data_IF_848148233311
#
_entry.id   IF_848148233311
#
_cell.length_a   1.000
_cell.length_b   1.000
_cell.length_c   1.000
_cell.angle_alpha   90.00
_cell.angle_beta   90.00
_cell.angle_gamma   90.00
#
_symmetry.space_group_name_H-M   'P 1'
#
loop_
_entity.id
_entity.type
_entity.pdbx_description
1 polymer ?
#
# COMPACT_ATOMS: atom_id res chain seq x y z
N UNK A 1 -5.95 -46.11 6.27
CA UNK A 1 -5.96 -45.03 5.28
C UNK A 1 -4.61 -44.51 4.70
N UNK A 2 -4.15 -44.34 3.83
CA UNK A 2 -3.56 -43.51 2.82
C UNK A 2 -2.68 -42.48 4.01
N UNK A 3 -1.10 -42.46 3.89
CA UNK A 3 -0.63 -41.32 4.69
C UNK A 3 -0.99 -40.26 4.57
N UNK A 4 -1.62 -39.58 3.11
CA UNK A 4 -1.65 -38.93 1.79
C UNK A 4 -2.71 -38.57 2.53
N UNK A 5 -3.95 -38.56 2.83
CA UNK A 5 -5.09 -38.59 3.83
C UNK A 5 -5.53 -37.91 4.78
N UNK A 6 -4.32 -38.40 5.76
CA UNK A 6 -3.99 -37.28 6.62
C UNK A 6 -3.50 -36.24 6.96
N UNK A 7 -2.49 -36.28 5.75
CA UNK A 7 -1.84 -35.09 5.75
C UNK A 7 -3.03 -33.87 4.88
N UNK A 8 -3.60 -34.13 4.08
CA UNK A 8 -4.61 -33.64 3.27
C UNK A 8 -5.37 -32.88 4.56
N UNK A 9 -5.92 -33.92 5.30
CA UNK A 9 -6.62 -33.51 6.29
C UNK A 9 -5.70 -32.78 7.42
N UNK A 10 -4.67 -32.74 7.94
CA UNK A 10 -4.23 -31.70 8.30
C UNK A 10 -3.41 -30.03 7.74
N UNK A 11 -3.37 -29.79 6.79
CA UNK A 11 -3.47 -29.01 5.77
C UNK A 11 -4.57 -28.29 5.42
N UNK A 12 -5.57 -28.82 5.20
CA UNK A 12 -6.81 -28.12 4.93
C UNK A 12 -7.23 -27.36 5.66
N UNK A 13 -7.78 -26.80 7.19
CA UNK A 13 -7.73 -25.69 7.58
C UNK A 13 -6.90 -24.57 7.03
N UNK A 14 -5.41 -24.81 7.22
CA UNK A 14 -4.23 -23.76 6.81
C UNK A 14 -4.59 -23.45 5.31
N UNK A 15 -5.46 -24.27 4.61
CA UNK A 15 -4.82 -23.94 2.97
C UNK A 15 -6.49 -23.24 2.67
N UNK A 16 -7.41 -23.76 4.01
CA UNK A 16 -8.82 -23.17 3.69
C UNK A 16 -8.99 -21.33 4.37
N UNK A 17 -7.70 -21.24 5.09
CA UNK A 17 -7.71 -20.16 5.87
C UNK A 17 -7.00 -19.12 4.46
N UNK A 18 -5.90 -19.17 3.96
CA UNK A 18 -5.24 -18.62 3.47
C UNK A 18 -5.84 -18.57 1.87
N UNK A 19 -6.67 -19.29 1.87
CA UNK A 19 -7.31 -19.23 0.02
C UNK A 19 -8.77 -18.08 0.84
N UNK A 20 -9.15 -18.36 1.63
CA UNK A 20 -10.16 -17.25 1.96
C UNK A 20 -9.56 -15.97 2.20
N UNK A 21 -8.50 -16.17 2.31
CA UNK A 21 -7.62 -14.40 3.02
C UNK A 21 -6.96 -13.86 1.09
N UNK A 22 -6.84 -14.87 0.75
CA UNK A 22 -6.24 -14.72 -0.79
C UNK A 22 -7.52 -13.81 -1.50
N UNK A 23 -8.68 -14.41 -1.66
CA UNK A 23 -9.86 -14.33 -2.48
C UNK A 23 -10.40 -12.79 -2.00
N UNK A 24 -10.68 -12.85 -0.52
CA UNK A 24 -11.05 -11.44 -0.25
C UNK A 24 -10.12 -10.06 -0.32
N UNK A 25 -8.44 -10.26 -0.27
CA UNK A 25 -7.84 -9.70 -0.48
C UNK A 25 -8.01 -9.03 -2.12
N UNK A 26 -8.02 -10.00 -2.64
CA UNK A 26 -7.69 -10.02 -4.20
C UNK A 26 -9.29 -9.32 -4.43
N UNK A 27 -10.51 -9.63 -3.45
CA UNK A 27 -11.77 -8.80 -4.01
C UNK A 27 -11.84 -7.10 -4.10
N UNK A 28 -11.08 -7.05 -2.48
CA UNK A 28 -11.06 -5.93 -1.84
C UNK A 28 -10.29 -4.85 -2.72
N UNK A 29 -9.05 -5.44 -3.42
CA UNK A 29 -7.99 -4.56 -4.21
C UNK A 29 -8.88 -4.48 -5.59
N UNK A 30 -9.54 -5.04 -6.12
CA UNK A 30 -10.34 -4.71 -7.62
C UNK A 30 -11.14 -3.78 -7.44
N UNK A 31 -12.35 -3.74 -5.54
CA UNK A 31 -13.20 -3.19 -5.84
C UNK A 31 -12.64 -1.82 -5.22
N UNK A 32 -12.29 -1.80 -4.51
CA UNK A 32 -11.52 -0.20 -3.63
C UNK A 32 -10.25 0.10 -3.88
N UNK A 33 -9.66 -0.68 -4.93
CA UNK A 33 -8.05 -0.11 -5.88
C UNK A 33 -6.73 -0.47 -4.46
N UNK A 34 -5.96 -0.08 -4.88
CA UNK A 34 -4.87 -0.24 -4.27
C UNK A 34 -5.06 0.44 -2.98
N UNK A 35 -4.72 0.14 -2.02
CA UNK A 35 -4.78 0.83 -0.12
C UNK A 35 -3.89 1.69 -0.62
N UNK A 36 -3.87 3.40 -0.39
CA UNK A 36 -2.97 3.97 -0.58
C UNK A 36 -2.20 4.25 1.42
N UNK A 37 -1.38 3.95 1.24
CA UNK A 37 -0.50 4.32 2.41
C UNK A 37 0.31 5.38 2.48
N UNK A 38 0.45 5.83 3.66
CA UNK A 38 1.00 7.19 3.99
C UNK A 38 1.47 7.68 5.33
N UNK A 39 2.05 8.82 5.70
CA UNK A 39 2.46 8.78 6.67
C UNK A 39 1.32 9.74 7.46
N UNK A 40 0.75 9.24 8.77
CA UNK A 40 -0.19 10.00 9.86
C UNK A 40 0.54 10.98 10.65
N UNK A 41 0.39 12.29 10.97
CA UNK A 41 1.10 12.63 12.38
C UNK A 41 0.09 12.28 13.48
N UNK A 42 0.63 12.01 14.70
CA UNK A 42 -0.23 11.83 15.62
C UNK A 42 0.35 13.23 16.66
N UNK A 43 -0.60 13.92 17.05
CA UNK A 43 -0.15 14.86 17.52
C UNK A 43 -0.15 14.57 19.58
N UNK A 44 -0.95 13.62 19.55
CA UNK A 44 -0.56 12.95 20.93
C UNK A 44 0.34 12.42 21.24
N UNK A 45 1.41 11.77 20.96
CA UNK A 45 2.61 11.11 20.81
C UNK A 45 3.88 12.07 20.51
N UNK A 46 3.15 12.91 19.42
CA UNK A 46 3.91 14.02 18.69
C UNK A 46 5.11 12.86 17.63
N UNK A 47 4.58 12.11 16.85
CA UNK A 47 4.99 10.83 16.10
C UNK A 47 4.24 11.00 15.23
N UNK A 48 5.43 10.72 13.53
CA UNK A 48 4.73 10.16 12.35
C UNK A 48 4.72 8.77 11.73
N UNK A 49 3.52 7.93 11.75
CA UNK A 49 3.28 6.52 11.44
C UNK A 49 2.83 6.26 10.30
N UNK A 50 3.58 4.83 9.72
CA UNK A 50 2.79 4.68 8.30
C UNK A 50 1.74 4.16 8.34
N UNK A 51 0.90 4.22 7.95
CA UNK A 51 -0.99 3.87 8.23
C UNK A 51 -1.50 4.12 6.42
N UNK A 52 -2.72 3.31 6.98
CA UNK A 52 -3.95 3.22 5.48
C UNK A 52 -4.22 4.73 5.24
N UNK A 53 -3.84 5.49 4.44
CA UNK A 53 -4.92 7.15 4.44
C UNK A 53 -6.38 7.06 4.23
N UNK A 54 -6.79 7.73 4.51
CA UNK A 54 -8.66 7.41 4.39
C UNK A 54 -8.37 8.01 2.97
N UNK A 55 -10.13 7.56 2.25
CA UNK A 55 -10.23 8.10 1.14
C UNK A 55 -10.28 9.08 0.86
N UNK A 56 -9.31 9.81 -0.70
CA UNK A 56 -9.09 11.68 -1.19
C UNK A 56 -7.57 11.95 -0.16
N UNK A 57 -7.27 10.94 0.60
CA UNK A 57 -5.71 11.84 1.57
C UNK A 57 -4.66 11.32 0.57
N UNK A 58 -3.88 12.30 0.31
CA UNK A 58 -2.45 12.49 -0.57
C UNK A 58 -1.65 11.06 0.68
N UNK A 59 -1.23 10.33 -0.46
CA UNK A 59 -0.12 9.89 -0.25
C UNK A 59 1.19 10.31 0.00
N UNK A 60 2.33 9.25 0.90
CA UNK A 60 3.42 10.34 1.02
C UNK A 60 3.84 9.48 -0.52
N UNK A 61 4.13 10.54 -1.19
CA UNK A 61 4.67 10.18 -2.76
C UNK A 61 6.34 10.29 -2.88
N UNK A 62 7.24 9.38 -2.80
CA UNK A 62 8.70 10.57 -2.53
C UNK A 62 9.14 10.64 -4.25
N UNK A 63 8.73 10.40 -5.62
CA UNK A 63 8.88 10.96 -6.58
C UNK A 63 8.30 12.81 -6.55
N UNK A 64 7.86 13.16 -5.61
CA UNK A 64 6.98 14.45 -5.71
C UNK A 64 7.66 15.19 -5.39
N UNK A 65 8.02 15.03 -4.18
CA UNK A 65 9.39 15.96 -3.20
C UNK A 65 10.80 15.55 -4.28
N UNK A 66 11.15 14.52 -4.98
CA UNK A 66 12.32 15.01 -5.66
C UNK A 66 12.04 15.77 -6.79
N UNK A 67 11.06 15.68 -7.40
CA UNK A 67 10.64 16.30 -8.69
C UNK A 67 10.90 17.68 -7.98
N UNK A 68 10.71 18.25 -6.85
CA UNK A 68 10.77 19.82 -6.42
C UNK A 68 12.33 20.72 -6.32
N UNK A 69 13.06 19.49 -6.86
CA UNK A 69 14.28 20.09 -6.73
C UNK A 69 15.31 20.02 -8.21
N UNK A 70 14.37 19.63 -9.54
CA UNK A 70 14.26 19.64 -10.59
C UNK A 70 14.19 20.76 -11.56
N UNK A 71 14.04 21.78 -10.51
CA UNK A 71 13.69 23.40 -10.85
C UNK A 71 15.00 23.68 -12.29
N UNK A 72 15.14 23.06 -13.18
CA UNK A 72 16.17 23.39 -14.19
C UNK A 72 16.08 24.91 -14.74
N UNK A 73 16.72 25.84 -14.15
CA UNK A 73 16.68 27.12 -14.15
C UNK A 73 16.96 27.76 -15.96
N UNK A 74 15.85 27.72 -16.74
CA UNK A 74 15.18 27.62 -18.30
C UNK A 74 15.52 29.72 -17.91
N UNK A 75 17.03 30.30 -18.29
CA UNK A 75 17.06 31.70 -18.12
C UNK A 75 16.93 31.97 -19.50
N UNK A 76 15.49 32.06 -20.31
CA UNK A 76 14.90 32.56 -21.30
C UNK A 76 15.79 34.46 -21.15
N UNK A 77 16.72 34.95 -21.21
CA UNK A 77 16.47 36.40 -21.61
C UNK A 77 16.85 37.29 -22.67
N UNK A 78 15.32 37.50 -22.92
CA UNK A 78 14.31 38.04 -24.35
C UNK A 78 14.81 39.22 -23.76
N UNK A 79 15.88 40.12 -24.42
CA UNK A 79 15.81 41.30 -24.59
C UNK A 79 14.73 42.40 -24.44
N UNK A 80 15.17 43.92 -23.10
CA UNK A 80 15.34 45.38 -24.03
C UNK A 80 16.26 46.08 -23.21
#
# INVERSE_FOLDING_TARGET
MPTSALALILLTPFIAIFAYAAWHEWHRVREDGHSNYGLAYDPETDSTHVTLLEEGASGYDPETEYAADDDGGTGQDETR
#
